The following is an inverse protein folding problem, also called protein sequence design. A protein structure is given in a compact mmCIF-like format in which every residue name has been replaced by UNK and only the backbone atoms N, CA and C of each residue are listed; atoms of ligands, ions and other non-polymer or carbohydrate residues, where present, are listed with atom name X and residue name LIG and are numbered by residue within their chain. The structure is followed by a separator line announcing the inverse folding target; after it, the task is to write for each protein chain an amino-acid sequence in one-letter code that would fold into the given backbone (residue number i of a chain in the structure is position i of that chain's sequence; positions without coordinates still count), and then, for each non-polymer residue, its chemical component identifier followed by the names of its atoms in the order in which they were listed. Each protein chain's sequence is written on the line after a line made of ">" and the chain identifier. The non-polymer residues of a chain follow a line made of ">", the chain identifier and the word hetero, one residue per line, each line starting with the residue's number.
data_IF_179955889740
#
_entry.id   IF_179955889740
#
_cell.length_a   1.000
_cell.length_b   1.000
_cell.length_c   1.000
_cell.angle_alpha   90.00
_cell.angle_beta   90.00
_cell.angle_gamma   90.00
#
_symmetry.space_group_name_H-M   'P 1'
#
loop_
_entity.id
_entity.type
_entity.pdbx_description
1 polymer ?
#
# COMPACT_ATOMS: atom_id res chain seq x y z
N UNK A 1 -68.23 15.08 55.33
CA UNK A 1 -66.82 14.97 55.15
C UNK A 1 -66.71 14.72 53.78
N UNK A 2 -66.74 15.79 52.96
CA UNK A 2 -66.87 15.29 51.16
C UNK A 2 -65.87 16.08 50.81
N UNK A 3 -64.65 14.87 49.73
CA UNK A 3 -63.31 15.11 49.61
C UNK A 3 -63.57 15.28 48.05
N UNK A 4 -63.67 16.77 47.18
CA UNK A 4 -63.49 16.81 46.11
C UNK A 4 -62.06 16.88 45.73
N UNK A 5 -62.52 15.89 44.45
CA UNK A 5 -61.12 15.98 43.91
C UNK A 5 -61.57 16.85 42.19
N UNK A 6 -60.27 17.55 42.32
CA UNK A 6 -60.08 18.43 40.95
C UNK A 6 -58.89 17.39 40.07
N UNK A 7 -60.02 17.25 38.87
CA UNK A 7 -59.06 16.92 37.71
C UNK A 7 -58.68 17.95 37.09
N UNK A 8 -57.18 18.33 36.64
CA UNK A 8 -56.65 18.78 35.80
C UNK A 8 -56.33 18.04 34.38
N UNK A 9 -57.31 18.39 33.47
CA UNK A 9 -56.74 17.96 32.35
C UNK A 9 -55.60 18.63 31.42
N UNK A 10 -54.05 18.21 31.18
CA UNK A 10 -53.32 18.97 30.86
C UNK A 10 -53.32 18.61 28.92
N UNK A 11 -53.94 19.44 28.69
CA UNK A 11 -53.95 19.32 27.37
C UNK A 11 -52.03 19.32 26.23
N UNK A 12 -51.54 18.12 25.64
CA UNK A 12 -50.78 18.29 25.29
C UNK A 12 -50.66 18.49 23.39
N UNK A 13 -49.94 19.81 23.58
CA UNK A 13 -49.97 20.00 21.50
C UNK A 13 -48.92 19.33 21.45
N UNK A 14 -48.93 18.34 20.35
CA UNK A 14 -47.94 17.41 19.47
C UNK A 14 -47.46 18.24 18.41
N UNK A 15 -46.48 19.29 18.48
CA UNK A 15 -45.87 19.89 17.29
C UNK A 15 -44.90 18.68 16.58
N UNK A 16 -45.75 18.32 15.72
CA UNK A 16 -44.89 17.14 14.20
C UNK A 16 -43.72 18.33 13.76
N UNK A 17 -42.87 18.65 14.15
CA UNK A 17 -41.72 19.33 13.19
C UNK A 17 -41.27 17.99 12.50
N UNK A 18 -41.70 17.88 10.83
CA UNK A 18 -41.02 16.99 10.22
C UNK A 18 -39.47 17.70 9.51
N UNK A 19 -38.67 17.45 10.68
CA UNK A 19 -37.29 17.63 9.77
C UNK A 19 -37.15 16.31 8.91
N UNK A 20 -36.92 16.85 7.89
CA UNK A 20 -36.23 15.80 6.70
C UNK A 20 -35.04 16.03 6.49
N UNK A 21 -34.34 15.44 6.57
CA UNK A 21 -33.06 14.84 6.50
C UNK A 21 -32.75 15.77 4.95
N UNK A 22 -32.12 16.57 5.23
CA UNK A 22 -31.06 17.10 3.56
C UNK A 22 -30.19 15.82 3.72
N UNK A 23 -30.51 14.81 3.13
CA UNK A 23 -29.15 13.91 2.36
C UNK A 23 -28.18 15.17 1.25
N UNK A 24 -27.27 15.44 2.02
CA UNK A 24 -26.26 16.08 0.46
C UNK A 24 -26.25 14.76 -0.46
N UNK A 25 -26.18 14.99 -1.53
CA UNK A 25 -26.32 13.99 -2.58
C UNK A 25 -24.31 14.54 -2.45
N UNK A 26 -23.67 14.05 -2.29
CA UNK A 26 -22.23 13.65 -2.44
C UNK A 26 -22.29 13.16 -4.10
N UNK A 27 -22.10 14.17 -5.06
CA UNK A 27 -22.24 13.91 -5.89
C UNK A 27 -21.22 13.00 -6.47
N UNK A 28 -21.82 11.58 -6.83
CA UNK A 28 -21.07 10.14 -7.33
C UNK A 28 -19.99 10.30 -8.79
N UNK A 29 -18.54 10.92 -8.11
CA UNK A 29 -18.00 10.72 -8.95
C UNK A 29 -17.76 9.84 -9.87
N UNK A 30 -17.28 10.04 -11.39
CA UNK A 30 -17.42 8.61 -12.02
C UNK A 30 -16.06 8.13 -12.05
N UNK A 31 -16.58 6.54 -10.91
CA UNK A 31 -15.41 5.49 -10.44
C UNK A 31 -14.12 6.03 -11.59
N UNK A 32 -12.66 6.02 -10.80
CA UNK A 32 -11.53 6.21 -11.57
C UNK A 32 -11.67 5.15 -13.04
N UNK A 33 -10.74 4.85 -14.08
CA UNK A 33 -10.91 3.98 -14.69
C UNK A 33 -9.78 3.10 -14.31
N UNK A 34 -10.04 2.20 -14.42
CA UNK A 34 -8.93 1.03 -13.68
C UNK A 34 -8.80 -0.07 -15.34
N UNK A 35 -7.27 -0.49 -15.22
CA UNK A 35 -6.29 -1.79 -16.30
C UNK A 35 -5.89 -2.22 -15.11
N UNK A 36 -6.61 -3.56 -15.37
CA UNK A 36 -5.88 -5.06 -14.44
C UNK A 36 -5.25 -5.90 -15.33
N UNK A 37 -3.84 -6.15 -15.00
CA UNK A 37 -3.23 -7.44 -15.86
C UNK A 37 -3.03 -8.27 -14.53
N UNK A 38 -2.67 -9.88 -14.78
CA UNK A 38 -2.51 -10.86 -14.00
C UNK A 38 -1.42 -11.88 -14.50
N UNK A 39 -0.45 -12.11 -13.88
CA UNK A 39 0.56 -12.77 -14.25
C UNK A 39 0.20 -13.58 -13.47
N UNK A 40 0.96 -15.13 -13.45
CA UNK A 40 0.71 -16.52 -12.61
C UNK A 40 2.31 -17.03 -12.75
N UNK A 41 2.71 -17.71 -12.20
CA UNK A 41 4.35 -18.52 -12.17
C UNK A 41 4.10 -19.42 -11.24
N UNK A 42 5.21 -20.03 -10.92
CA UNK A 42 5.89 -21.07 -10.06
C UNK A 42 7.08 -20.75 -9.85
N UNK A 43 7.43 -20.38 -8.68
CA UNK A 43 8.50 -20.49 -8.19
C UNK A 43 9.34 -22.17 -7.57
N UNK A 44 10.26 -22.42 -7.93
CA UNK A 44 10.66 -23.96 -7.84
C UNK A 44 12.37 -23.62 -7.11
N UNK A 45 12.28 -25.13 -6.02
CA UNK A 45 13.86 -25.02 -5.36
C UNK A 45 14.88 -24.31 -5.30
N UNK A 46 15.16 -24.73 -6.95
CA UNK A 46 16.44 -24.51 -7.66
C UNK A 46 16.14 -22.76 -7.44
N UNK A 47 15.11 -21.95 -7.83
CA UNK A 47 15.16 -20.75 -7.40
C UNK A 47 15.26 -19.49 -6.04
N UNK A 48 15.74 -20.53 -5.42
CA UNK A 48 16.03 -20.14 -3.76
C UNK A 48 17.13 -19.08 -4.00
N UNK A 49 16.88 -17.56 -3.55
CA UNK A 49 17.14 -16.47 -3.48
C UNK A 49 17.32 -16.20 -4.93
N UNK A 50 16.79 -16.55 -6.28
CA UNK A 50 16.86 -16.03 -7.46
C UNK A 50 15.68 -15.33 -8.32
N UNK A 51 16.40 -13.97 -8.23
CA UNK A 51 14.58 -13.39 -8.37
C UNK A 51 14.37 -13.66 -9.54
N UNK A 52 13.10 -13.24 -9.36
CA UNK A 52 12.08 -13.59 -10.60
C UNK A 52 11.38 -12.09 -11.08
N UNK A 53 11.72 -12.35 -12.33
CA UNK A 53 11.14 -10.11 -12.71
C UNK A 53 9.55 -10.54 -13.62
N UNK A 54 8.95 -10.00 -13.09
CA UNK A 54 7.28 -9.88 -14.16
C UNK A 54 7.61 -8.89 -14.34
N UNK A 55 7.95 -8.52 -15.93
CA UNK A 55 7.74 -6.66 -16.45
C UNK A 55 6.26 -6.31 -17.10
N UNK A 56 6.24 -5.28 -16.84
CA UNK A 56 4.11 -4.64 -17.65
C UNK A 56 4.75 -3.31 -18.15
N UNK A 57 3.99 -2.86 -19.31
CA UNK A 57 4.08 -1.66 -19.90
C UNK A 57 2.64 -0.70 -18.62
N UNK A 58 3.27 0.06 -18.80
CA UNK A 58 2.12 1.22 -17.58
C UNK A 58 2.44 2.02 -18.85
N UNK A 59 0.64 2.49 -19.46
CA UNK A 59 0.18 3.67 -20.42
C UNK A 59 0.27 4.96 -19.67
N UNK A 60 0.12 6.00 -20.31
CA UNK A 60 -0.16 7.44 -20.24
C UNK A 60 -1.38 7.28 -19.58
N UNK A 61 -1.15 8.66 -18.33
CA UNK A 61 -2.60 8.85 -18.07
C UNK A 61 -2.49 7.89 -16.30
N UNK A 62 -1.89 6.89 -15.96
CA UNK A 62 -1.72 6.49 -14.51
C UNK A 62 -1.20 7.35 -13.67
N UNK A 63 -1.84 7.34 -12.11
CA UNK A 63 -1.25 8.23 -11.57
C UNK A 63 -1.33 7.32 -10.25
N UNK A 64 -2.11 5.44 -10.04
CA UNK A 64 -1.53 4.51 -8.81
C UNK A 64 -1.55 3.58 -9.54
N UNK A 65 -0.45 2.89 -9.12
CA UNK A 65 -0.20 1.31 -9.05
C UNK A 65 -0.49 0.47 -8.20
N UNK A 66 -1.36 -0.43 -7.77
CA UNK A 66 -1.72 -1.14 -6.65
C UNK A 66 -1.36 -2.68 -7.65
N UNK A 67 -0.15 -3.41 -6.33
CA UNK A 67 0.29 -4.98 -6.59
C UNK A 67 -0.30 -5.67 -6.05
N UNK A 68 -0.84 -6.81 -6.13
CA UNK A 68 -1.52 -8.38 -5.27
C UNK A 68 -0.71 -9.35 -5.49
N UNK A 69 -0.20 -9.70 -4.56
CA UNK A 69 0.63 -11.19 -4.53
C UNK A 69 -0.37 -12.63 -4.05
N UNK A 70 -1.01 -13.35 -4.34
CA UNK A 70 -1.54 -14.45 -4.15
C UNK A 70 -0.52 -15.72 -4.13
N UNK A 71 0.14 -15.82 -3.50
CA UNK A 71 0.99 -17.45 -2.94
C UNK A 71 -0.27 -18.77 -2.55
N UNK A 72 -0.07 -19.80 -3.99
CA UNK A 72 -1.41 -20.37 -4.03
C UNK A 72 -0.16 -21.82 -3.97
N UNK A 73 -1.26 -22.74 -3.57
CA UNK A 73 -0.64 -23.98 -3.72
C UNK A 73 -1.58 -25.57 -3.64
N UNK A 74 -1.02 -26.69 -3.90
CA UNK A 74 -2.39 -27.46 -3.39
C UNK A 74 -1.02 -27.62 -1.69
N UNK A 75 -0.06 -27.45 -2.02
CA UNK A 75 0.77 -27.76 -0.49
C UNK A 75 -0.21 -26.96 0.92
N UNK A 76 0.15 -27.52 1.80
CA UNK A 76 -0.83 -27.12 3.13
C UNK A 76 0.02 -25.61 3.95
N UNK A 77 1.24 -24.92 3.37
CA UNK A 77 1.89 -24.29 3.31
C UNK A 77 2.95 -23.73 2.27
N UNK A 78 2.68 -22.52 1.64
CA UNK A 78 3.08 -22.11 0.51
C UNK A 78 4.46 -21.59 1.30
N UNK A 79 5.46 -21.51 -0.22
CA UNK A 79 6.84 -21.15 0.33
C UNK A 79 6.41 -19.16 0.03
N UNK A 80 7.71 -18.49 0.81
CA UNK A 80 7.37 -17.09 0.71
C UNK A 80 8.36 -16.23 -0.37
N UNK A 81 7.70 -15.36 -0.83
CA UNK A 81 8.28 -14.85 -2.34
C UNK A 81 8.29 -12.95 -2.01
N UNK A 82 9.31 -12.78 -1.42
CA UNK A 82 9.88 -11.08 -1.26
C UNK A 82 9.24 -10.35 -2.41
N UNK A 83 8.60 -9.19 -1.96
CA UNK A 83 8.07 -8.01 -2.94
C UNK A 83 8.39 -6.91 -3.08
N UNK A 84 9.01 -6.25 -4.52
CA UNK A 84 9.26 -5.60 -4.60
C UNK A 84 8.56 -5.04 -5.83
N UNK A 85 9.18 -3.30 -6.60
CA UNK A 85 8.97 -3.37 -7.89
C UNK A 85 10.24 -2.14 -8.31
N UNK A 86 10.02 -1.80 -9.14
CA UNK A 86 11.41 -1.19 -10.26
C UNK A 86 10.26 -0.44 -11.19
N UNK A 87 10.50 1.08 -11.66
CA UNK A 87 9.79 1.73 -12.52
C UNK A 87 10.34 1.80 -13.60
N UNK A 88 10.31 2.59 -14.80
CA UNK A 88 10.59 3.01 -16.02
C UNK A 88 12.18 3.12 -16.15
N UNK A 89 12.69 3.60 -15.18
CA UNK A 89 14.21 4.03 -15.65
C UNK A 89 15.47 2.52 -15.15
N UNK A 90 14.57 1.57 -15.09
CA UNK A 90 15.03 -0.12 -15.03
C UNK A 90 15.09 -0.76 -13.66
N UNK A 91 15.19 -2.13 -13.65
CA UNK A 91 15.05 -3.00 -12.93
C UNK A 91 16.86 -3.31 -12.08
N UNK A 92 16.86 -2.22 -11.40
CA UNK A 92 18.17 -2.61 -10.34
C UNK A 92 18.29 -2.16 -9.15
N UNK A 93 18.88 -2.57 -8.07
CA UNK A 93 18.48 -2.27 -6.44
C UNK A 93 19.25 -0.97 -6.47
N UNK A 94 20.56 -1.14 -7.17
CA UNK A 94 21.42 0.47 -7.13
C UNK A 94 20.96 1.38 -8.13
N UNK A 95 20.02 0.95 -9.20
CA UNK A 95 19.76 1.94 -10.53
C UNK A 95 18.39 2.92 -9.90
N UNK A 96 18.60 3.69 -10.04
CA UNK A 96 17.26 5.05 -10.63
C UNK A 96 15.95 4.70 -9.74
N UNK A 97 15.24 3.17 -10.96
CA UNK A 97 14.33 2.71 -11.07
C UNK A 97 13.74 1.99 -9.31
N UNK A 98 14.84 1.50 -8.65
CA UNK A 98 14.46 1.21 -7.06
C UNK A 98 12.52 2.10 -6.43
N UNK A 99 11.79 1.53 -6.78
CA UNK A 99 10.66 1.71 -5.97
C UNK A 99 10.19 1.41 -4.23
N UNK A 100 10.86 0.51 -3.98
CA UNK A 100 10.53 0.32 -2.67
C UNK A 100 10.57 -1.63 -2.41
N UNK A 101 10.69 -2.15 -1.55
CA UNK A 101 10.67 -3.30 -1.20
C UNK A 101 10.35 -3.52 0.00
N UNK A 102 9.21 -4.79 0.14
CA UNK A 102 8.46 -4.94 1.61
C UNK A 102 9.24 -6.60 2.21
N UNK A 103 10.10 -7.27 1.55
CA UNK A 103 10.51 -8.53 2.03
C UNK A 103 9.28 -9.25 2.33
N UNK A 104 9.21 -10.41 3.01
CA UNK A 104 7.72 -11.30 2.83
C UNK A 104 7.14 -10.89 4.14
N UNK A 105 6.93 -9.29 4.50
CA UNK A 105 6.11 -8.78 5.22
C UNK A 105 4.90 -8.30 4.68
N UNK A 106 4.37 -8.50 3.52
CA UNK A 106 3.36 -8.25 2.65
C UNK A 106 3.21 -9.00 1.54
N UNK A 107 1.85 -9.15 1.24
CA UNK A 107 1.18 -9.45 0.28
C UNK A 107 0.80 -8.61 -1.26
N UNK A 108 0.42 -7.74 -0.85
CA UNK A 108 0.28 -6.20 -1.27
C UNK A 108 0.79 -5.01 -1.19
N UNK A 109 0.87 -3.93 -1.96
CA UNK A 109 1.48 -2.55 -1.99
C UNK A 109 0.85 -1.57 -2.82
N UNK A 110 0.73 -0.69 -2.52
CA UNK A 110 0.50 0.47 -3.43
C UNK A 110 0.94 1.39 -3.80
N UNK A 111 1.65 1.95 -4.76
CA UNK A 111 2.29 3.62 -5.17
C UNK A 111 1.70 4.32 -5.71
N UNK A 112 1.49 5.67 -5.39
CA UNK A 112 0.78 6.53 -6.43
C UNK A 112 1.65 7.97 -6.18
N UNK A 113 1.38 9.01 -6.58
CA UNK A 113 1.84 9.94 -6.84
C UNK A 113 2.44 11.07 -5.31
N UNK A 114 1.27 10.69 -4.78
CA UNK A 114 1.52 11.98 -3.24
C UNK A 114 1.88 10.63 -2.31
N UNK A 115 1.26 9.35 -2.60
CA UNK A 115 1.29 8.23 -1.08
C UNK A 115 2.02 6.75 -1.76
N UNK A 116 2.39 6.22 -0.94
CA UNK A 116 2.28 4.90 -1.09
C UNK A 116 2.67 4.26 0.28
N UNK A 117 2.50 2.43 0.23
CA UNK A 117 2.31 1.85 1.11
C UNK A 117 4.11 1.73 1.82
N UNK A 118 3.79 2.14 3.40
CA UNK A 118 5.33 1.81 3.66
C UNK A 118 6.46 0.80 3.42
N UNK A 119 8.12 1.18 2.90
CA UNK A 119 8.61 0.79 2.07
C UNK A 119 8.85 0.66 0.36
N UNK A 120 7.90 1.53 0.44
CA UNK A 120 7.59 2.08 -1.27
C UNK A 120 7.90 3.55 -1.27
N UNK A 121 8.21 3.89 -2.74
CA UNK A 121 8.76 5.31 -3.04
C UNK A 121 7.23 6.38 -3.38
N UNK A 122 6.43 7.19 -2.69
CA UNK A 122 5.69 7.55 -3.63
C UNK A 122 6.30 8.99 -4.53
N UNK A 123 5.56 9.26 -5.40
CA UNK A 123 6.28 10.20 -7.03
C UNK A 123 5.32 9.46 -8.12
N UNK A 124 5.81 10.32 -9.16
CA UNK A 124 5.68 10.62 -10.66
C UNK A 124 5.56 8.73 -11.46
N UNK A 125 4.18 8.45 -11.81
CA UNK A 125 4.11 7.33 -12.26
C UNK A 125 4.09 7.50 -13.88
N UNK A 126 5.20 7.13 -14.16
CA UNK A 126 5.99 7.49 -15.86
C UNK A 126 5.67 6.53 -16.76
N UNK A 127 5.34 6.68 -17.80
CA UNK A 127 5.15 5.33 -18.84
C UNK A 127 6.06 5.05 -19.31
N UNK A 128 5.90 3.42 -19.45
CA UNK A 128 6.87 2.65 -20.11
C UNK A 128 6.86 1.54 -19.23
N UNK A 129 7.90 0.67 -19.21
CA UNK A 129 8.12 -0.57 -18.53
C UNK A 129 8.50 -0.80 -17.39
N UNK A 130 7.43 -1.12 -16.30
CA UNK A 130 7.64 -1.01 -14.83
C UNK A 130 8.00 -2.94 -14.79
N UNK A 131 9.07 -3.28 -13.89
CA UNK A 131 9.15 -4.55 -13.26
C UNK A 131 8.73 -4.70 -12.00
N UNK A 132 7.73 -5.72 -11.28
CA UNK A 132 7.92 -6.29 -10.57
C UNK A 132 8.88 -7.76 -9.97
N UNK A 133 9.51 -7.52 -8.68
CA UNK A 133 10.42 -8.22 -8.34
C UNK A 133 9.81 -9.45 -7.60
N UNK A 134 9.97 -10.68 -6.93
CA UNK A 134 9.60 -11.46 -6.55
C UNK A 134 10.96 -12.36 -6.19
N UNK A 135 11.59 -12.58 -4.89
CA UNK A 135 12.28 -13.11 -4.45
C UNK A 135 12.15 -15.01 -3.53
N UNK A 136 12.00 -15.11 -3.94
CA UNK A 136 11.81 -17.06 -3.46
C UNK A 136 12.48 -16.81 -2.20
N UNK A 137 12.23 -16.62 -0.61
CA UNK A 137 13.21 -17.16 0.26
C UNK A 137 12.64 -18.02 1.57
N UNK A 138 12.13 -19.16 0.54
CA UNK A 138 11.72 -20.46 1.43
C UNK A 138 12.34 -21.68 0.80
N UNK A 139 13.56 -22.05 1.04
CA UNK A 139 14.46 -23.20 0.53
C UNK A 139 13.57 -24.56 0.51
N UNK A 140 13.53 -24.99 -0.56
CA UNK A 140 13.09 -26.51 -0.73
C UNK A 140 11.77 -26.64 -1.14
N UNK A 141 11.16 -25.87 -1.37
CA UNK A 141 9.60 -25.75 -1.50
C UNK A 141 9.63 -25.29 -3.41
N UNK A 142 8.27 -25.85 -3.84
CA UNK A 142 7.34 -24.88 -4.80
C UNK A 142 6.08 -24.59 -4.26
N UNK A 143 6.55 -22.90 -5.08
CA UNK A 143 5.01 -22.20 -4.50
C UNK A 143 4.63 -21.81 -5.92
N UNK A 144 3.25 -21.77 -5.95
CA UNK A 144 2.68 -21.65 -7.25
C UNK A 144 2.30 -19.67 -6.70
N UNK A 145 2.44 -18.79 -7.82
CA UNK A 145 2.34 -18.02 -7.46
C UNK A 145 0.78 -16.53 -8.44
N UNK A 146 0.39 -15.57 -8.25
CA UNK A 146 -0.16 -14.93 -9.46
C UNK A 146 0.25 -13.56 -8.28
N UNK A 147 0.38 -12.85 -9.63
CA UNK A 147 0.47 -11.30 -9.37
C UNK A 147 -0.83 -10.43 -9.82
N UNK A 148 -1.94 -9.66 -8.95
CA UNK A 148 -2.23 -9.08 -9.68
C UNK A 148 -1.96 -7.68 -9.79
N UNK A 149 -1.97 -6.71 -11.23
CA UNK A 149 -1.89 -5.63 -10.54
C UNK A 149 -2.41 -4.29 -11.60
N UNK A 150 -3.43 -3.39 -10.60
CA UNK A 150 -4.31 -2.69 -11.28
C UNK A 150 -3.54 -1.45 -11.27
N UNK A 151 -3.68 -1.11 -12.45
CA UNK A 151 -3.06 0.89 -12.88
C UNK A 151 -4.26 1.42 -12.71
N UNK A 152 -4.35 2.94 -12.01
CA UNK A 152 -5.52 3.55 -11.73
C UNK A 152 -5.35 4.60 -12.81
N UNK A 153 -6.28 5.61 -13.83
CA UNK A 153 -6.09 6.75 -13.99
C UNK A 153 -6.30 7.56 -13.39
N UNK A 154 -6.20 8.59 -13.60
CA UNK A 154 -6.31 10.25 -13.12
C UNK A 154 -5.75 11.30 -13.32
N UNK A 155 -5.92 12.57 -12.14
CA UNK A 155 -5.39 13.57 -12.63
C UNK A 155 -3.97 13.39 -11.71
N UNK A 156 -3.05 14.13 -12.40
CA UNK A 156 -1.67 14.37 -11.84
C UNK A 156 -2.04 15.19 -10.72
N UNK A 157 -1.09 14.57 -9.51
CA UNK A 157 -0.75 15.64 -8.84
C UNK A 157 -0.31 17.07 -9.21
N UNK A 158 -0.53 18.06 -8.31
CA UNK A 158 -0.26 19.41 -8.88
C UNK A 158 1.52 19.34 -8.29
N UNK A 159 1.62 19.03 -7.21
CA UNK A 159 2.52 18.71 -6.35
C UNK A 159 2.90 17.65 -5.67
N UNK A 160 4.57 16.87 -5.82
CA UNK A 160 4.91 15.50 -5.09
C UNK A 160 5.67 15.54 -4.09
N UNK A 161 5.45 14.91 -3.39
CA UNK A 161 5.98 15.00 -1.77
C UNK A 161 7.32 15.54 -2.37
N UNK A 162 8.22 15.75 -1.19
CA UNK A 162 9.75 16.17 -1.67
C UNK A 162 10.22 14.82 -1.08
N UNK A 163 11.51 14.52 -1.50
CA UNK A 163 12.04 13.25 -1.00
C UNK A 163 12.71 13.83 0.04
N UNK A 164 12.09 12.99 1.51
CA UNK A 164 13.00 13.86 2.47
C UNK A 164 13.90 12.54 2.90
N UNK A 165 15.00 13.12 2.72
CA UNK A 165 16.11 12.08 3.13
C UNK A 165 17.45 12.98 3.76
N UNK A 166 16.84 14.30 4.69
CA UNK A 166 17.74 15.06 5.18
C UNK A 166 17.17 14.39 6.50
N UNK A 167 18.00 13.09 7.63
CA UNK A 167 18.42 12.96 8.55
C UNK A 167 19.03 13.99 9.10
N UNK A 168 18.29 14.76 10.24
CA UNK A 168 18.71 15.54 10.82
C UNK A 168 20.13 15.23 11.40
N UNK A 169 21.41 15.62 11.59
CA UNK A 169 22.25 15.63 12.52
C UNK A 169 21.84 14.97 14.13
N UNK A 170 22.14 13.67 14.52
CA UNK A 170 21.62 13.45 15.77
C UNK A 170 22.65 13.71 16.73
N UNK A 171 23.80 13.69 16.13
CA UNK A 171 24.78 14.24 17.54
C UNK A 171 26.30 14.52 16.73
N UNK A 172 26.45 15.80 17.20
CA UNK A 172 28.10 16.72 16.59
C UNK A 172 28.86 16.52 17.96
N UNK A 173 28.90 15.69 18.29
CA UNK A 173 30.15 15.63 19.28
C UNK A 173 30.36 14.85 18.98
N UNK A 174 32.46 14.89 19.02
CA UNK A 174 33.20 13.67 19.19
C UNK A 174 32.61 12.83 20.23
N UNK A 175 32.81 11.43 20.00
CA UNK A 175 32.68 10.65 20.88
C UNK A 175 32.29 8.91 20.89
N UNK A 176 32.14 8.28 21.74
CA UNK A 176 31.67 6.83 21.38
C UNK A 176 30.66 6.75 21.06
N UNK A 177 30.00 6.18 20.07
CA UNK A 177 28.55 5.75 19.88
C UNK A 177 28.18 3.96 19.69
N UNK A 178 26.86 4.06 20.48
CA UNK A 178 26.51 2.53 19.96
C UNK A 178 25.86 2.50 18.77
N UNK A 179 25.56 2.07 18.05
CA UNK A 179 25.00 1.67 16.75
C UNK A 179 24.27 0.13 16.95
N UNK A 180 22.86 0.22 15.75
CA UNK A 180 22.63 -0.92 15.08
C UNK A 180 22.64 -0.74 13.62
N UNK A 181 23.59 -1.59 13.22
CA UNK A 181 23.76 -1.28 11.30
C UNK A 181 22.52 -1.95 10.74
N UNK A 182 21.95 -2.69 11.18
CA UNK A 182 21.00 -3.28 10.84
C UNK A 182 19.69 -3.20 11.65
N UNK A 183 18.56 -2.61 10.54
CA UNK A 183 17.44 -2.00 11.64
C UNK A 183 15.98 -2.86 11.11
N UNK A 184 15.53 -3.34 10.91
CA UNK A 184 13.80 -4.06 10.43
C UNK A 184 13.21 -2.73 10.73
N UNK A 185 12.40 -2.10 10.05
CA UNK A 185 11.65 -1.09 10.47
C UNK A 185 10.18 -1.33 9.86
N UNK A 186 8.84 -0.79 9.38
CA UNK A 186 7.75 -0.46 8.84
C UNK A 186 7.74 -0.19 7.13
N UNK A 187 9.07 0.19 7.09
CA UNK A 187 10.02 0.47 6.14
C UNK A 187 9.88 -0.63 5.16
N UNK A 188 10.25 -1.61 5.89
CA UNK A 188 10.55 -3.65 5.41
C UNK A 188 9.61 -4.35 5.81
N UNK A 189 10.16 -5.07 6.80
CA UNK A 189 9.02 -5.93 7.55
C UNK A 189 9.31 -6.12 9.38
N UNK A 190 9.63 -5.01 9.93
CA UNK A 190 9.97 -4.32 11.27
C UNK A 190 8.57 -4.00 11.17
N UNK A 191 8.25 -4.05 12.38
CA UNK A 191 7.30 -3.28 12.94
C UNK A 191 6.94 -2.33 13.55
N UNK A 192 7.83 -1.25 14.31
CA UNK A 192 8.33 -0.36 14.60
C UNK A 192 8.32 0.89 13.52
N UNK A 193 8.44 1.67 13.77
CA UNK A 193 8.78 3.70 13.33
C UNK A 193 10.44 3.21 13.74
N UNK A 194 11.12 3.88 12.52
CA UNK A 194 12.49 4.62 12.78
C UNK A 194 12.80 5.55 13.80
N UNK A 195 11.62 5.77 14.73
CA UNK A 195 11.47 6.75 15.99
C UNK A 195 11.65 5.71 17.30
N UNK A 196 11.01 4.22 16.87
CA UNK A 196 11.10 3.33 18.20
C UNK A 196 11.89 2.41 17.94
N UNK A 197 12.95 1.99 16.96
CA UNK A 197 13.55 1.04 16.32
C UNK A 197 14.81 1.36 17.07
#
# INVERSE_FOLDING_TARGET
>A
MTNTRIRISALLLAISGLLTPHAAAFGAGKAPKTHELTFSGKATPEQYYVPVYTSFTVPEGIVKISVTQHLGSGEARPGNLDLGIFDERGAGFEGPGFRGWSGGARRSFEIGETEATPGYLAGRINPGRWTVIQMPTTAGRTTDWTLKITLTEGPRAKKLPAPSYAAPQLNDKPGWYRIAPHVHTVHSDGRLTPAKS
#
